data_IF_190048774478
#
_entry.id   IF_190048774478
#
_cell.length_a   1.000
_cell.length_b   1.000
_cell.length_c   1.000
_cell.angle_alpha   90.00
_cell.angle_beta   90.00
_cell.angle_gamma   90.00
#
_symmetry.space_group_name_H-M   'P 1'
#
loop_
_entity.id
_entity.type
_entity.pdbx_description
1 polymer ?
#
# COMPACT_ATOMS: atom_id res chain seq x y z
N UNK A 1 5.84 -27.59 37.56
CA UNK A 1 5.25 -27.34 36.23
C UNK A 1 4.04 -27.40 36.01
N UNK A 2 2.66 -27.11 36.08
CA UNK A 2 1.42 -27.53 35.82
C UNK A 2 1.43 -27.69 34.34
N UNK A 3 0.07 -28.98 34.34
CA UNK A 3 -0.28 -28.95 32.97
C UNK A 3 -0.72 -28.15 32.65
N UNK A 4 -1.54 -27.13 33.00
CA UNK A 4 -1.33 -25.70 32.05
C UNK A 4 -0.80 -25.15 31.45
N UNK A 5 0.51 -25.02 32.09
CA UNK A 5 1.80 -24.42 31.62
C UNK A 5 2.46 -25.28 30.45
N UNK A 6 2.11 -26.17 30.29
CA UNK A 6 2.50 -27.17 29.01
C UNK A 6 1.81 -26.82 28.15
N UNK A 7 0.54 -26.92 28.46
CA UNK A 7 -0.30 -26.32 27.00
C UNK A 7 -0.48 -24.82 26.15
N UNK A 8 0.03 -23.99 27.45
CA UNK A 8 0.22 -22.36 26.93
C UNK A 8 1.47 -22.37 26.21
N UNK A 9 2.66 -23.53 26.91
CA UNK A 9 3.83 -23.56 26.06
C UNK A 9 3.56 -24.07 24.57
N UNK A 10 2.67 -24.55 24.01
CA UNK A 10 2.02 -24.76 22.73
C UNK A 10 1.74 -23.79 22.05
N UNK A 11 2.61 -23.14 21.25
CA UNK A 11 2.25 -22.03 20.41
C UNK A 11 1.30 -22.24 19.29
N UNK A 12 0.35 -21.24 19.07
CA UNK A 12 -0.85 -21.35 18.34
C UNK A 12 -0.17 -20.29 16.95
N UNK A 13 1.12 -19.57 17.57
CA UNK A 13 1.80 -18.87 16.36
C UNK A 13 3.23 -18.73 16.73
N UNK A 14 3.76 -18.69 15.68
CA UNK A 14 5.35 -18.06 15.24
C UNK A 14 5.36 -17.18 14.65
N UNK A 15 6.46 -15.88 15.38
CA UNK A 15 6.90 -14.64 14.67
C UNK A 15 8.21 -14.85 14.55
N UNK A 16 8.35 -14.99 12.72
CA UNK A 16 9.57 -14.61 11.93
C UNK A 16 9.29 -13.73 11.12
N UNK A 17 10.94 -13.58 10.82
CA UNK A 17 11.38 -12.42 10.24
C UNK A 17 11.45 -13.18 8.70
N UNK A 18 11.31 -12.39 8.18
CA UNK A 18 11.72 -12.66 6.34
C UNK A 18 12.11 -11.73 5.34
N UNK A 19 12.44 -11.95 4.21
CA UNK A 19 12.67 -10.84 3.53
C UNK A 19 11.89 -10.79 2.44
N UNK A 20 10.56 -9.59 2.06
CA UNK A 20 9.70 -9.63 1.35
C UNK A 20 9.92 -8.44 0.19
N UNK A 21 9.61 -8.80 -0.88
CA UNK A 21 10.19 -7.89 -1.87
C UNK A 21 8.97 -6.62 -2.08
N UNK A 22 8.83 -5.32 -1.33
CA UNK A 22 7.69 -4.81 -1.47
C UNK A 22 7.58 -3.70 -3.18
N UNK A 23 6.81 -3.76 -3.92
CA UNK A 23 6.85 -2.41 -4.66
C UNK A 23 6.37 -1.48 -4.10
N UNK A 24 7.30 0.01 -4.23
CA UNK A 24 6.78 0.95 -3.60
C UNK A 24 6.02 1.65 -5.11
N UNK A 25 4.83 2.49 -5.39
CA UNK A 25 4.78 2.79 -6.45
C UNK A 25 4.94 4.95 -5.98
N UNK A 26 5.90 5.28 -6.36
CA UNK A 26 6.40 7.49 -5.69
C UNK A 26 5.25 7.38 -7.05
N UNK A 27 4.26 8.23 -6.12
CA UNK A 27 3.20 9.23 -7.20
C UNK A 27 3.98 10.55 -7.46
N UNK A 28 4.07 10.73 -8.81
CA UNK A 28 4.74 12.16 -9.43
C UNK A 28 3.35 13.62 -9.47
N UNK A 29 2.38 13.14 -9.41
CA UNK A 29 1.90 13.74 -9.52
C UNK A 29 0.68 13.54 -9.35
N UNK A 30 -0.06 14.61 -9.03
CA UNK A 30 -1.93 14.29 -8.46
C UNK A 30 -2.56 14.68 -9.62
N UNK A 31 -2.62 13.45 -10.20
CA UNK A 31 -3.31 13.09 -11.73
C UNK A 31 -3.86 11.52 -11.80
N UNK A 32 -4.74 11.45 -11.58
CA UNK A 32 -5.18 10.11 -11.23
C UNK A 32 -5.99 9.41 -12.28
N UNK A 33 -6.41 10.13 -13.41
CA UNK A 33 -6.99 9.71 -14.82
C UNK A 33 -5.24 9.40 -15.98
N UNK A 34 -4.53 10.22 -15.80
CA UNK A 34 -2.73 10.15 -16.53
C UNK A 34 -2.58 8.02 -15.54
N UNK A 35 -1.82 8.50 -14.65
CA UNK A 35 -1.93 6.90 -13.39
C UNK A 35 -2.91 5.43 -13.91
N UNK A 36 -3.94 6.21 -13.98
CA UNK A 36 -5.00 4.75 -14.33
C UNK A 36 -5.14 4.51 -15.97
N UNK A 37 -4.27 5.43 -16.71
CA UNK A 37 -3.45 4.52 -18.32
C UNK A 37 -2.33 4.01 -18.04
N UNK A 38 -1.23 4.57 -17.53
CA UNK A 38 -0.14 4.36 -17.22
C UNK A 38 -0.16 3.02 -16.88
N UNK A 39 -0.96 2.74 -15.43
CA UNK A 39 -0.79 1.48 -15.13
C UNK A 39 -1.03 0.73 -15.93
N UNK A 40 -2.85 0.96 -16.40
CA UNK A 40 -3.44 0.06 -17.55
C UNK A 40 -2.05 -0.29 -18.56
N UNK A 41 -1.35 0.10 -19.19
CA UNK A 41 -0.17 -0.08 -20.05
C UNK A 41 0.66 -0.62 -19.52
N UNK A 42 1.03 -0.48 -18.37
CA UNK A 42 2.19 -1.66 -17.50
C UNK A 42 1.32 -2.98 -17.15
N UNK A 43 0.20 -3.16 -16.92
CA UNK A 43 -0.29 -4.03 -16.23
C UNK A 43 -0.54 -4.62 -17.89
N UNK A 44 -0.52 -4.35 -19.06
CA UNK A 44 -0.52 -5.10 -20.52
C UNK A 44 0.78 -5.49 -20.57
N UNK A 45 1.12 -5.00 -20.31
CA UNK A 45 2.85 -5.21 -20.50
C UNK A 45 3.27 -6.55 -19.90
N UNK A 46 3.34 -6.45 -18.65
CA UNK A 46 3.70 -7.76 -17.61
C UNK A 46 2.40 -8.09 -17.05
N UNK A 47 1.32 -8.91 -17.10
CA UNK A 47 0.27 -9.39 -16.37
C UNK A 47 0.73 -10.14 -15.62
N UNK A 48 1.22 -11.27 -15.59
CA UNK A 48 2.22 -11.88 -14.50
C UNK A 48 2.49 -11.26 -13.31
N UNK A 49 3.08 -10.55 -13.31
CA UNK A 49 3.62 -9.50 -12.20
C UNK A 49 2.54 -8.63 -11.38
N UNK A 50 1.44 -8.34 -12.67
CA UNK A 50 0.67 -7.23 -11.24
C UNK A 50 -0.60 -8.57 -10.87
N UNK A 51 -0.26 -9.53 -10.09
CA UNK A 51 -1.29 -10.28 -9.48
C UNK A 51 -1.10 -10.14 -8.28
N UNK A 52 -2.12 -9.17 -7.25
CA UNK A 52 -2.47 -9.59 -5.87
C UNK A 52 -0.88 -8.25 -5.04
N UNK A 53 -0.20 -7.68 -6.04
CA UNK A 53 0.94 -6.95 -5.45
C UNK A 53 1.03 -6.77 -4.80
N UNK A 54 1.56 -7.11 -3.20
CA UNK A 54 1.51 -5.95 -2.33
C UNK A 54 2.50 -4.50 -2.65
N UNK A 55 1.79 -3.53 -1.85
CA UNK A 55 2.27 -1.72 -2.83
C UNK A 55 2.39 -0.79 -0.88
N UNK A 56 3.82 -0.36 -1.11
CA UNK A 56 3.63 1.01 -0.66
C UNK A 56 3.39 2.09 -1.52
N UNK A 57 2.60 2.95 -1.23
CA UNK A 57 2.34 3.99 -1.38
C UNK A 57 3.23 5.48 -1.46
N UNK A 58 3.99 5.35 -2.13
CA UNK A 58 5.08 6.84 -1.66
C UNK A 58 4.47 8.20 -2.31
N UNK A 59 4.03 8.88 -1.68
CA UNK A 59 2.91 10.60 -1.56
C UNK A 59 4.17 11.10 -1.13
N UNK A 60 4.92 11.41 -0.83
CA UNK A 60 6.31 12.49 -0.11
C UNK A 60 7.09 13.03 -1.46
N UNK A 61 6.93 12.45 -2.84
CA UNK A 61 7.37 13.46 -3.63
C UNK A 61 5.90 13.88 -4.56
N UNK A 62 4.97 14.49 -3.93
CA UNK A 62 4.17 14.77 -5.05
C UNK A 62 4.53 16.44 -4.54
N UNK A 63 4.17 16.92 -5.55
CA UNK A 63 4.61 18.47 -5.83
C UNK A 63 3.23 19.49 -5.01
N UNK A 64 3.99 20.42 -4.39
CA UNK A 64 2.50 21.30 -4.01
C UNK A 64 2.32 22.15 -5.43
N UNK A 65 0.72 22.43 -4.74
CA UNK A 65 -0.19 22.97 -6.07
C UNK A 65 -0.70 22.32 -7.08
N UNK A 66 -0.85 21.12 -6.89
CA UNK A 66 -1.45 20.56 -7.62
C UNK A 66 -2.86 19.89 -7.01
N UNK A 67 -3.47 20.30 -5.79
CA UNK A 67 -4.61 20.24 -5.14
C UNK A 67 -4.68 18.71 -4.60
N UNK A 68 -5.64 18.81 -3.42
CA UNK A 68 -5.79 18.01 -2.44
C UNK A 68 -6.22 16.50 -3.34
N UNK A 69 -5.37 15.55 -2.74
CA UNK A 69 -4.94 14.46 -3.23
C UNK A 69 -6.63 13.20 -2.27
N UNK A 70 -7.13 12.92 -3.39
CA UNK A 70 -8.23 11.46 -2.66
C UNK A 70 -7.52 10.12 -2.49
N UNK A 71 -7.32 10.21 -1.57
CA UNK A 71 -6.31 8.81 -0.78
C UNK A 71 -7.66 7.80 -0.99
N UNK A 72 -8.59 7.93 -1.13
CA UNK A 72 -9.17 6.49 -1.16
C UNK A 72 -9.49 6.27 -2.51
N UNK A 73 -9.84 7.00 -3.46
CA UNK A 73 -9.78 7.21 -5.07
C UNK A 73 -8.46 6.25 -5.31
N UNK A 74 -7.04 6.99 -5.25
CA UNK A 74 -6.17 6.47 -5.30
C UNK A 74 -5.79 5.19 -5.31
N UNK A 75 -6.34 4.40 -4.20
CA UNK A 75 -6.57 3.20 -3.54
C UNK A 75 -7.39 2.11 -4.16
N UNK A 76 -8.50 2.71 -4.42
CA UNK A 76 -9.63 1.97 -5.27
C UNK A 76 -8.50 1.58 -7.02
N UNK A 77 -8.58 2.57 -7.01
CA UNK A 77 -7.91 2.81 -8.55
C UNK A 77 -6.73 1.34 -8.58
N UNK A 78 -5.76 1.58 -7.53
CA UNK A 78 -4.60 0.72 -7.28
C UNK A 78 -5.18 -0.73 -7.75
N UNK A 79 -6.57 -0.91 -6.63
CA UNK A 79 -7.30 -2.42 -6.48
C UNK A 79 -7.61 -2.91 -7.76
N UNK A 80 -7.80 -2.10 -8.74
CA UNK A 80 -8.59 -2.05 -9.85
C UNK A 80 -7.78 -2.62 -10.46
N UNK A 81 -6.54 -2.43 -10.63
CA UNK A 81 -5.21 -2.87 -11.30
C UNK A 81 -4.42 -4.13 -10.45
N UNK A 82 -4.79 -4.52 -9.59
CA UNK A 82 -4.66 -5.71 -8.41
C UNK A 82 -2.99 -5.10 -7.60
N UNK A 83 -3.44 -4.28 -7.64
CA UNK A 83 -2.20 -3.47 -6.40
C UNK A 83 -2.88 -3.50 -4.79
N UNK A 84 -2.68 -4.20 -4.23
CA UNK A 84 -2.89 -3.76 -2.87
C UNK A 84 -2.07 -2.60 -2.16
N UNK A 85 -2.71 -1.94 -0.99
CA UNK A 85 -1.99 -0.98 0.03
C UNK A 85 -1.47 -1.18 0.76
N UNK A 86 -0.49 -1.81 1.59
CA UNK A 86 -0.16 -2.22 2.77
C UNK A 86 0.14 -0.59 3.47
N UNK A 87 1.04 -0.13 2.71
CA UNK A 87 1.02 1.54 3.83
C UNK A 87 1.24 2.77 2.78
N UNK A 88 1.26 3.58 3.36
CA UNK A 88 1.29 5.11 2.89
C UNK A 88 2.64 5.10 3.35
N UNK A 89 3.80 6.57 2.61
CA UNK A 89 4.83 7.07 2.96
C UNK A 89 4.46 8.45 2.39
N UNK A 90 4.29 9.56 3.67
CA UNK A 90 3.44 10.96 3.62
C UNK A 90 4.47 11.55 3.90
N UNK A 91 4.56 12.94 4.01
CA UNK A 91 5.39 14.02 4.52
C UNK A 91 4.29 15.37 4.61
N UNK A 92 3.15 14.90 4.10
CA UNK A 92 1.69 15.96 4.21
C UNK A 92 0.87 15.83 5.60
N UNK A 93 1.12 16.76 6.51
CA UNK A 93 -0.14 16.32 7.69
C UNK A 93 -1.47 15.51 6.94
N UNK A 94 -1.97 16.29 5.82
CA UNK A 94 -3.36 15.94 5.01
C UNK A 94 -3.55 14.68 4.92
N UNK A 95 -1.99 13.91 3.92
CA UNK A 95 -2.40 13.32 3.62
C UNK A 95 -1.67 11.62 4.80
N UNK A 96 -1.73 12.05 5.87
CA UNK A 96 -1.48 11.21 6.94
C UNK A 96 -2.52 11.02 7.58
N UNK A 97 -3.12 12.45 7.31
CA UNK A 97 -4.79 12.27 8.26
C UNK A 97 -5.84 11.40 7.44
N UNK A 98 -5.21 11.47 6.02
CA UNK A 98 -6.28 11.36 4.92
C UNK A 98 -6.00 9.41 5.12
N UNK A 99 -4.83 9.23 5.33
CA UNK A 99 -4.24 7.31 5.36
C UNK A 99 -4.80 6.74 6.76
N UNK A 100 -4.81 8.12 8.14
CA UNK A 100 -5.34 7.47 9.42
C UNK A 100 -6.80 7.18 9.02
N UNK A 101 -7.56 8.09 8.60
CA UNK A 101 -9.02 8.04 8.32
C UNK A 101 -9.74 6.84 7.64
N UNK A 102 -8.48 5.72 6.83
CA UNK A 102 -9.21 5.14 6.11
C UNK A 102 -8.31 3.62 6.84
N UNK A 103 -7.64 3.58 7.83
CA UNK A 103 -6.93 2.81 8.67
C UNK A 103 -5.51 2.33 7.97
N UNK A 104 -4.85 3.08 7.35
CA UNK A 104 -3.89 2.54 6.77
C UNK A 104 -2.78 3.16 7.23
N UNK A 105 -1.77 2.09 7.53
CA UNK A 105 -0.26 2.50 8.35
C UNK A 105 0.47 3.65 7.32
N UNK A 106 1.19 4.40 7.97
CA UNK A 106 1.87 5.30 7.07
C UNK A 106 3.64 5.13 7.72
#
# INVERSE_FOLDING_TARGET
>A
MSQADLLDQDPVFQLKGSMLAITVLELAHNDLERLDRQLAEKVAQAPNFFQNIPLVLALDKLPEGEGELDLGKLMDLCRQHCLRTLAIRASSEDDMAAAEALDIPV
#
